data_IF_734693876414
#
_entry.id   IF_734693876414
#
_cell.length_a   1.000
_cell.length_b   1.000
_cell.length_c   1.000
_cell.angle_alpha   90.00
_cell.angle_beta   90.00
_cell.angle_gamma   90.00
#
_symmetry.space_group_name_H-M   'P 1'
#
loop_
_entity.id
_entity.type
_entity.pdbx_description
1 polymer ?
#
# COMPACT_ATOMS: atom_id res chain seq x y z
N UNK A 1 -28.85 -16.43 -21.40
CA UNK A 1 -29.67 -16.97 -20.34
C UNK A 1 -29.39 -16.88 -19.48
N UNK A 2 -30.13 -15.94 -18.25
CA UNK A 2 -29.73 -16.16 -16.56
C UNK A 2 -29.56 -17.19 -15.95
N UNK A 3 -28.62 -17.63 -15.39
CA UNK A 3 -28.80 -19.09 -14.62
C UNK A 3 -29.36 -18.50 -13.38
N UNK A 4 -30.72 -19.22 -13.46
CA UNK A 4 -31.05 -19.06 -12.01
C UNK A 4 -30.03 -19.22 -10.33
N UNK A 5 -29.23 -18.01 -10.24
CA UNK A 5 -28.46 -18.26 -9.17
C UNK A 5 -28.72 -18.66 -7.80
N UNK A 6 -28.31 -19.56 -7.06
CA UNK A 6 -29.27 -20.28 -6.21
C UNK A 6 -29.19 -18.85 -5.11
N UNK A 7 -30.10 -18.94 -4.71
CA UNK A 7 -29.95 -17.82 -3.24
C UNK A 7 -29.83 -18.48 -2.14
N UNK A 8 -28.73 -17.94 -1.48
CA UNK A 8 -27.94 -18.76 -0.55
C UNK A 8 -27.59 -17.86 0.96
N UNK A 9 -28.15 -18.24 2.28
CA UNK A 9 -28.39 -17.37 3.32
C UNK A 9 -26.42 -17.36 2.94
N UNK A 10 -26.18 -16.22 3.87
CA UNK A 10 -24.61 -15.97 4.60
C UNK A 10 -23.73 -16.97 5.08
N UNK A 11 -24.59 -17.90 5.78
CA UNK A 11 -23.70 -19.19 6.68
C UNK A 11 -23.78 -19.82 5.55
N UNK A 12 -24.56 -20.28 4.50
CA UNK A 12 -24.53 -21.23 3.74
C UNK A 12 -23.24 -20.50 2.75
N UNK A 13 -23.05 -19.72 2.10
CA UNK A 13 -22.24 -19.03 1.81
C UNK A 13 -20.97 -18.98 1.62
N UNK A 14 -20.77 -18.43 3.14
CA UNK A 14 -19.43 -18.87 4.17
C UNK A 14 -18.76 -20.07 4.01
N UNK A 15 -19.64 -20.79 4.12
CA UNK A 15 -19.45 -22.49 4.29
C UNK A 15 -18.94 -23.04 2.78
N UNK A 16 -19.36 -22.44 1.90
CA UNK A 16 -19.43 -22.72 0.17
C UNK A 16 -17.48 -22.34 0.24
N UNK A 17 -17.27 -20.89 0.53
CA UNK A 17 -16.15 -20.08 0.04
C UNK A 17 -14.70 -19.96 0.90
N UNK A 18 -15.27 -20.41 1.99
CA UNK A 18 -13.67 -19.79 3.00
C UNK A 18 -13.49 -21.47 3.29
N UNK A 19 -12.58 -22.09 3.65
CA UNK A 19 -11.59 -22.76 3.93
C UNK A 19 -12.03 -23.44 5.48
N UNK A 20 -12.71 -22.73 6.36
CA UNK A 20 -12.39 -22.69 7.80
C UNK A 20 -13.81 -21.91 8.28
N UNK A 21 -14.69 -23.06 8.21
CA UNK A 21 -16.31 -22.58 8.58
C UNK A 21 -16.57 -22.14 9.81
N UNK A 22 -15.64 -22.24 10.99
CA UNK A 22 -15.96 -22.41 12.31
C UNK A 22 -15.61 -20.90 12.96
N UNK A 23 -14.49 -20.32 12.56
CA UNK A 23 -13.82 -19.43 13.48
C UNK A 23 -13.13 -18.12 13.10
N UNK A 24 -12.71 -17.95 11.68
CA UNK A 24 -12.75 -16.81 11.04
C UNK A 24 -13.49 -15.71 10.71
N UNK A 25 -13.59 -14.44 10.63
CA UNK A 25 -14.31 -13.44 9.67
C UNK A 25 -14.14 -13.96 8.18
N UNK A 26 -15.09 -13.91 7.16
CA UNK A 26 -15.16 -14.21 6.20
C UNK A 26 -14.03 -13.13 5.32
N UNK A 27 -13.72 -12.33 5.88
CA UNK A 27 -13.14 -11.01 5.39
C UNK A 27 -11.41 -11.26 6.34
N UNK A 28 -10.59 -11.61 4.49
CA UNK A 28 -9.26 -11.66 4.66
C UNK A 28 -8.55 -11.24 5.36
N UNK A 29 -8.82 -9.92 5.59
CA UNK A 29 -7.88 -9.08 6.12
C UNK A 29 -8.46 -7.74 7.30
N UNK A 30 -8.89 -8.91 8.46
CA UNK A 30 -8.87 -7.72 9.51
C UNK A 30 -8.02 -7.15 10.18
N UNK A 31 -7.02 -7.80 10.30
CA UNK A 31 -5.48 -6.93 10.98
C UNK A 31 -5.30 -5.82 10.66
N UNK A 32 -5.25 -5.61 8.93
CA UNK A 32 -4.95 -4.46 8.46
C UNK A 32 -5.82 -3.15 7.98
N UNK A 33 -7.08 -3.51 7.74
CA UNK A 33 -8.10 -2.78 7.28
C UNK A 33 -9.74 -2.71 8.09
N UNK A 34 -9.91 -3.81 9.46
CA UNK A 34 -10.72 -4.16 10.17
C UNK A 34 -11.80 -4.45 9.39
N UNK A 35 -11.94 -4.91 9.07
CA UNK A 35 -12.68 -5.31 7.99
C UNK A 35 -13.32 -6.80 8.81
N UNK A 36 -14.68 -6.29 9.75
CA UNK A 36 -15.45 -7.67 10.55
C UNK A 36 -16.82 -7.84 9.88
N UNK A 37 -17.03 -8.61 10.11
CA UNK A 37 -18.59 -9.52 9.58
C UNK A 37 -19.49 -8.14 10.15
N UNK A 38 -19.41 -7.83 11.21
CA UNK A 38 -20.38 -6.77 12.26
C UNK A 38 -20.21 -5.34 11.04
N UNK A 39 -19.03 -4.82 10.99
CA UNK A 39 -19.28 -3.90 10.02
C UNK A 39 -19.75 -3.88 9.24
N UNK A 40 -19.51 -5.62 8.40
CA UNK A 40 -20.36 -5.26 6.78
C UNK A 40 -21.57 -5.46 7.17
N UNK A 41 -22.00 -6.26 7.77
CA UNK A 41 -23.60 -6.10 8.14
C UNK A 41 -24.07 -4.59 8.60
N UNK A 42 -23.66 -4.51 9.32
CA UNK A 42 -23.87 -2.54 9.56
C UNK A 42 -24.28 -1.84 8.18
N UNK A 43 -22.96 -2.03 7.34
CA UNK A 43 -22.74 -1.43 5.61
C UNK A 43 -23.53 -2.28 5.01
N UNK A 44 -24.08 -3.39 5.08
CA UNK A 44 -24.69 -3.70 3.79
C UNK A 44 -26.31 -3.60 3.92
N UNK A 45 -26.82 -3.11 5.11
CA UNK A 45 -28.10 -2.65 5.64
C UNK A 45 -28.32 -1.15 5.47
N UNK A 46 -27.05 -0.62 5.28
CA UNK A 46 -27.04 0.87 4.48
C UNK A 46 -27.36 1.36 2.75
N UNK A 47 -27.03 0.24 2.28
CA UNK A 47 -27.16 -0.06 1.27
C UNK A 47 -28.00 0.22 0.26
N UNK A 48 -28.57 1.64 -0.55
CA UNK A 48 -29.69 1.04 -1.21
C UNK A 48 -29.93 0.27 -2.05
N UNK A 49 -29.10 -0.36 -2.59
CA UNK A 49 -29.84 -1.83 -3.70
C UNK A 49 -30.29 -3.06 -2.63
N UNK A 50 -29.68 -2.98 -1.63
CA UNK A 50 -30.04 -3.87 -0.50
C UNK A 50 -31.22 -3.43 0.02
N UNK A 51 -32.17 -1.95 0.33
CA UNK A 51 -33.23 -2.24 1.10
C UNK A 51 -33.75 -1.74 -0.50
N UNK A 52 -33.75 -1.44 -1.44
CA UNK A 52 -34.86 -1.59 -2.43
C UNK A 52 -35.60 -2.55 -3.27
N UNK A 53 -34.36 -4.21 -2.91
CA UNK A 53 -34.35 -4.88 -3.60
C UNK A 53 -34.86 -6.30 -2.83
N UNK A 54 -34.80 -6.42 -1.59
CA UNK A 54 -34.19 -7.29 -0.55
C UNK A 54 -34.52 -6.98 0.21
N UNK A 55 -34.50 -6.01 0.92
CA UNK A 55 -35.16 -5.85 2.68
C UNK A 55 -36.58 -5.81 2.67
N UNK A 56 -37.58 -6.64 2.08
CA UNK A 56 -39.06 -6.83 2.50
C UNK A 56 -39.06 -7.80 3.67
N UNK A 57 -38.01 -8.91 3.78
CA UNK A 57 -38.44 -9.89 5.28
C UNK A 57 -36.49 -9.87 5.55
N UNK A 58 -36.02 -9.31 6.02
CA UNK A 58 -34.87 -9.69 6.25
C UNK A 58 -34.09 -9.47 7.90
N UNK A 59 -33.66 -10.48 8.00
CA UNK A 59 -33.57 -11.11 9.58
C UNK A 59 -32.90 -9.46 10.70
N UNK A 60 -32.61 -10.00 11.63
CA UNK A 60 -31.93 -9.60 12.64
C UNK A 60 -30.27 -9.61 11.99
N UNK A 61 -30.34 -10.77 11.73
CA UNK A 61 -28.53 -11.38 11.71
C UNK A 61 -28.60 -11.13 10.16
N UNK A 62 -27.26 -11.17 10.47
CA UNK A 62 -26.18 -11.15 8.76
C UNK A 62 -25.92 -12.74 8.46
N UNK A 63 -26.34 -13.69 8.99
CA UNK A 63 -26.39 -14.82 9.09
C UNK A 63 -27.56 -15.52 8.07
N UNK A 64 -28.26 -14.91 8.45
CA UNK A 64 -29.55 -15.23 7.33
C UNK A 64 -29.85 -14.43 6.88
N UNK A 65 -29.17 -13.71 6.36
CA UNK A 65 -29.65 -12.50 4.94
C UNK A 65 -29.70 -13.57 3.86
N UNK A 66 -30.52 -13.61 3.11
CA UNK A 66 -30.48 -14.10 1.92
C UNK A 66 -30.11 -13.17 0.24
N UNK A 67 -29.62 -13.86 -0.57
CA UNK A 67 -29.31 -13.42 -1.18
C UNK A 67 -28.58 -13.80 -2.90
N UNK A 68 -28.75 -13.88 -3.78
CA UNK A 68 -28.20 -14.72 -4.79
C UNK A 68 -26.83 -14.92 -4.41
N UNK A 69 -25.98 -15.97 -4.91
CA UNK A 69 -24.36 -15.61 -4.88
C UNK A 69 -23.52 -15.04 -5.68
N UNK A 70 -24.08 -14.50 -6.56
CA UNK A 70 -23.46 -13.37 -7.72
C UNK A 70 -23.16 -11.68 -6.86
N UNK A 71 -24.71 -11.21 -5.68
CA UNK A 71 -24.60 -10.76 -4.94
C UNK A 71 -23.67 -10.65 -3.78
N UNK A 72 -23.62 -11.75 -3.22
CA UNK A 72 -22.75 -11.74 -2.11
C UNK A 72 -21.54 -11.69 -2.52
N UNK A 73 -21.00 -11.87 -3.32
CA UNK A 73 -19.34 -11.53 -3.97
C UNK A 73 -19.31 -10.00 -4.44
N UNK A 74 -20.25 -9.18 -4.87
CA UNK A 74 -20.70 -8.17 -5.46
C UNK A 74 -20.47 -7.29 -4.72
N UNK A 75 -21.53 -7.66 -3.11
CA UNK A 75 -21.48 -6.57 -1.77
C UNK A 75 -20.23 -6.89 -1.00
N UNK A 76 -20.09 -8.28 -0.91
CA UNK A 76 -18.07 -8.39 -0.20
C UNK A 76 -17.09 -7.29 -0.90
N UNK A 77 -16.38 -7.77 -2.50
CA UNK A 77 -15.95 -6.89 -2.87
C UNK A 77 -16.25 -5.31 -2.76
N UNK A 78 -17.32 -4.64 -2.75
CA UNK A 78 -17.46 -3.58 -3.00
C UNK A 78 -17.10 -3.16 -1.61
N UNK A 79 -17.68 -3.77 -0.42
CA UNK A 79 -17.12 -3.78 1.02
C UNK A 79 -15.63 -3.80 1.15
N UNK A 80 -15.37 -4.14 1.24
CA UNK A 80 -13.41 -4.17 1.11
C UNK A 80 -12.57 -3.39 0.18
N UNK A 81 -13.28 -2.98 -0.85
CA UNK A 81 -12.72 -1.86 -1.27
C UNK A 81 -13.25 -0.87 -0.88
N UNK A 82 -14.03 -0.57 -0.20
CA UNK A 82 -14.52 1.08 0.32
C UNK A 82 -13.75 0.46 1.68
N UNK A 83 -13.39 -0.37 2.31
CA UNK A 83 -12.95 -0.20 3.76
C UNK A 83 -11.74 -0.20 3.48
N UNK A 84 -10.59 -0.56 2.48
CA UNK A 84 -9.43 -0.10 2.28
C UNK A 84 -9.37 0.93 1.58
N UNK A 85 -9.72 1.44 0.88
CA UNK A 85 -9.67 3.12 0.58
C UNK A 85 -9.74 3.66 2.08
N UNK A 86 -10.73 3.78 2.82
CA UNK A 86 -10.75 4.63 4.11
C UNK A 86 -9.93 4.23 4.86
N UNK A 87 -9.17 3.31 4.81
CA UNK A 87 -8.40 2.77 5.47
C UNK A 87 -6.55 3.65 4.74
N UNK A 88 -6.45 3.46 3.80
CA UNK A 88 -5.47 3.86 3.05
C UNK A 88 -5.81 5.89 2.84
N UNK A 89 -6.86 6.00 2.93
CA UNK A 89 -7.20 7.73 3.38
C UNK A 89 -6.96 8.24 4.83
N UNK A 90 -7.38 7.54 5.92
CA UNK A 90 -7.18 7.63 7.39
C UNK A 90 -5.59 7.59 7.16
N UNK A 91 -4.80 6.93 7.10
CA UNK A 91 -3.86 6.30 6.81
C UNK A 91 -2.34 7.13 6.43
N UNK A 92 -2.79 7.55 5.60
CA UNK A 92 -1.84 8.64 4.22
C UNK A 92 -2.75 9.78 3.93
N UNK A 93 -2.32 11.26 4.76
CA UNK A 93 -2.69 12.62 4.21
C UNK A 93 -2.63 12.89 3.15
N UNK A 94 -3.94 14.04 2.49
CA UNK A 94 -3.90 14.38 1.48
C UNK A 94 -2.75 15.23 1.32
N UNK A 95 -1.82 15.23 0.18
CA UNK A 95 -1.05 16.13 -0.37
C UNK A 95 0.19 15.47 -0.54
N UNK A 96 1.25 16.32 -1.04
CA UNK A 96 2.55 15.37 -0.75
C UNK A 96 3.17 14.07 0.50
N UNK A 97 3.50 13.16 -0.20
CA UNK A 97 3.16 12.20 1.26
C UNK A 97 4.75 10.96 1.55
N UNK A 98 5.55 11.15 2.48
CA UNK A 98 6.51 10.74 2.96
C UNK A 98 6.23 9.90 3.89
N UNK A 99 6.62 8.49 3.95
CA UNK A 99 6.37 7.36 5.24
C UNK A 99 8.08 6.72 5.37
N UNK A 100 7.60 6.05 6.20
CA UNK A 100 8.74 5.01 6.44
C UNK A 100 8.52 3.59 6.95
N UNK A 101 9.20 2.37 6.83
CA UNK A 101 9.09 1.37 7.43
C UNK A 101 10.09 0.91 8.67
N UNK A 102 9.48 -0.52 9.13
CA UNK A 102 10.43 -0.56 10.48
C UNK A 102 12.03 -1.04 10.32
N UNK A 103 12.27 -1.42 9.00
CA UNK A 103 13.16 -1.19 8.47
C UNK A 103 14.27 0.12 8.02
N UNK A 104 13.69 1.22 8.39
CA UNK A 104 14.16 2.18 8.29
C UNK A 104 14.28 2.91 6.58
N UNK A 105 13.50 2.03 5.65
CA UNK A 105 13.05 2.81 4.50
C UNK A 105 12.52 3.71 4.42
N UNK A 106 12.78 4.73 3.78
CA UNK A 106 11.81 6.05 3.44
C UNK A 106 11.04 5.92 2.16
N UNK A 107 9.87 5.92 2.15
CA UNK A 107 9.15 6.09 0.64
C UNK A 107 8.56 7.67 0.57
N UNK A 108 8.69 8.11 -1.01
CA UNK A 108 8.19 9.86 -0.92
C UNK A 108 7.22 9.72 -2.41
N UNK A 109 5.57 9.88 -2.57
CA UNK A 109 5.06 9.91 -3.00
C UNK A 109 5.29 11.00 -3.56
N UNK A 110 5.61 10.92 -5.18
CA UNK A 110 5.97 12.11 -5.98
C UNK A 110 4.84 12.20 -7.34
N UNK A 111 4.40 13.55 -7.42
CA UNK A 111 3.97 13.50 -8.93
C UNK A 111 5.00 13.06 -10.58
N UNK A 112 4.63 12.16 -11.24
CA UNK A 112 5.35 11.62 -11.91
C UNK A 112 5.14 12.67 -13.15
N UNK A 113 6.31 13.54 -13.71
CA UNK A 113 5.91 14.37 -14.64
C UNK A 113 6.39 13.88 -16.41
N UNK A 114 7.12 12.46 -16.61
CA UNK A 114 7.93 12.03 -17.40
C UNK A 114 7.21 10.82 -17.47
N UNK A 115 6.75 9.73 -16.86
CA UNK A 115 6.14 8.31 -17.39
C UNK A 115 4.53 8.58 -17.79
N UNK A 116 4.12 7.31 -18.44
CA UNK A 116 2.66 7.32 -18.58
C UNK A 116 1.58 7.81 -17.35
N UNK A 117 2.07 7.05 -16.28
CA UNK A 117 1.49 7.01 -15.04
C UNK A 117 1.76 8.15 -14.23
N UNK A 118 0.51 9.10 -13.35
CA UNK A 118 0.93 9.62 -12.86
C UNK A 118 1.55 10.49 -11.51
N UNK A 119 2.07 9.04 -11.35
CA UNK A 119 2.07 8.74 -9.01
C UNK A 119 3.38 7.91 -9.16
N UNK A 120 4.11 8.61 -8.60
CA UNK A 120 5.92 7.68 -8.36
C UNK A 120 5.64 7.62 -7.07
N UNK A 121 6.46 6.70 -6.74
CA UNK A 121 6.99 6.21 -5.03
C UNK A 121 8.53 6.26 -5.32
N UNK A 122 9.16 7.31 -5.13
CA UNK A 122 10.70 7.06 -5.13
C UNK A 122 11.30 6.57 -3.47
N UNK A 123 11.91 5.41 -3.22
CA UNK A 123 12.37 4.62 -2.11
C UNK A 123 14.23 5.05 -1.75
N UNK A 124 14.36 5.38 -0.45
CA UNK A 124 15.36 5.56 -0.47
C UNK A 124 15.88 4.84 1.03
N UNK A 125 17.29 5.27 1.54
CA UNK A 125 17.93 4.97 2.75
C UNK A 125 19.15 5.32 3.22
N UNK A 126 19.78 5.87 4.18
CA UNK A 126 20.33 6.20 4.82
C UNK A 126 21.81 6.00 3.80
N UNK A 127 22.03 5.32 2.70
CA UNK A 127 22.94 5.75 1.80
C UNK A 127 22.49 5.85 0.90
N UNK A 128 21.42 6.53 0.70
CA UNK A 128 20.65 7.02 -0.43
C UNK A 128 19.71 6.76 -1.38
N UNK A 129 19.18 7.55 -2.86
CA UNK A 129 18.22 6.88 -3.57
C UNK A 129 18.40 5.28 -4.24
N UNK A 130 17.41 4.67 -3.65
CA UNK A 130 17.51 3.20 -4.32
C UNK A 130 16.75 2.80 -5.19
N UNK A 131 15.48 3.40 -5.67
CA UNK A 131 14.84 3.08 -7.30
C UNK A 131 13.12 3.52 -6.77
N UNK A 132 12.90 3.63 -7.86
CA UNK A 132 11.53 4.32 -7.39
C UNK A 132 10.35 3.06 -8.43
N UNK A 133 9.45 3.55 -8.51
CA UNK A 133 8.25 2.59 -9.01
C UNK A 133 7.27 4.02 -9.62
N UNK A 134 6.29 3.51 -10.68
CA UNK A 134 5.40 4.57 -10.94
C UNK A 134 3.85 3.67 -11.08
N UNK A 135 2.73 4.39 -10.43
CA UNK A 135 1.01 3.93 -10.91
C UNK A 135 0.13 4.75 -11.20
N UNK A 136 -0.80 3.87 -11.74
CA UNK A 136 -1.66 4.60 -13.12
C UNK A 136 -2.41 5.53 -11.96
N UNK A 137 -2.76 4.74 -10.70
CA UNK A 137 -3.75 5.79 -9.47
C UNK A 137 -2.94 5.76 -8.43
N UNK A 138 -3.82 6.95 -7.25
CA UNK A 138 -2.77 7.49 -6.09
C UNK A 138 -3.24 6.07 -5.34
N UNK A 139 -4.78 5.33 -5.16
CA UNK A 139 -4.87 4.17 -4.60
C UNK A 139 -3.98 3.30 -4.86
N UNK A 140 -3.70 2.83 -6.09
CA UNK A 140 -2.38 1.80 -6.19
C UNK A 140 -1.29 1.66 -5.44
N UNK A 141 -0.38 3.10 -5.54
CA UNK A 141 0.47 3.96 -4.58
C UNK A 141 0.55 3.73 -3.54
N UNK A 142 -0.56 3.73 -2.76
CA UNK A 142 -1.03 3.90 -1.11
C UNK A 142 -1.10 2.25 -1.09
N UNK A 143 -1.52 1.61 -1.39
CA UNK A 143 -1.81 0.23 -1.35
C UNK A 143 -0.83 -0.79 -1.01
N UNK A 144 -0.08 -0.29 -2.20
CA UNK A 144 1.89 -0.77 -2.58
C UNK A 144 2.56 -0.57 -0.98
N UNK A 145 2.55 1.30 -0.55
CA UNK A 145 2.97 1.50 0.86
C UNK A 145 2.42 0.45 2.10
N UNK A 146 1.25 0.43 1.54
CA UNK A 146 0.61 -0.47 3.05
C UNK A 146 0.98 -1.88 3.42
N UNK A 147 0.87 -2.52 2.04
CA UNK A 147 1.33 -3.62 2.09
C UNK A 147 3.00 -4.13 2.45
N UNK A 148 3.63 -2.95 2.08
CA UNK A 148 4.82 -3.09 2.64
C UNK A 148 5.85 -2.14 4.22
N UNK A 149 4.33 -2.14 4.61
CA UNK A 149 4.70 -1.65 6.11
C UNK A 149 4.89 -0.27 6.50
N UNK A 150 4.74 0.53 5.40
CA UNK A 150 4.94 1.49 5.26
C UNK A 150 4.08 2.74 6.24
N UNK A 151 4.70 3.49 7.03
CA UNK A 151 3.56 4.63 7.83
C UNK A 151 3.89 5.98 7.61
N UNK A 152 2.92 6.58 7.12
CA UNK A 152 2.99 8.30 7.03
C UNK A 152 4.01 8.79 7.94
N UNK A 153 5.13 9.95 7.58
CA UNK A 153 5.88 10.63 8.73
C UNK A 153 6.84 11.13 7.93
N UNK A 154 6.05 12.80 8.62
CA UNK A 154 6.78 13.95 7.90
C UNK A 154 7.66 14.22 8.06
N UNK A 155 9.08 14.90 7.42
CA UNK A 155 10.31 15.14 7.22
C UNK A 155 11.09 14.25 7.61
N UNK A 156 11.00 12.83 7.00
CA UNK A 156 11.23 11.53 7.09
C UNK A 156 12.94 11.40 6.21
N UNK A 157 12.69 12.21 5.01
CA UNK A 157 13.75 12.45 3.77
C UNK A 157 14.58 13.66 4.39
N UNK A 158 13.96 14.78 4.49
CA UNK A 158 15.36 15.38 5.20
C UNK A 158 15.85 15.08 6.13
N UNK A 159 15.79 14.11 7.07
CA UNK A 159 16.53 13.49 8.21
C UNK A 159 17.57 12.89 7.47
N UNK A 160 17.17 11.95 6.21
CA UNK A 160 18.56 11.75 5.38
C UNK A 160 19.38 12.46 4.45
N UNK A 161 18.79 13.51 4.15
CA UNK A 161 19.42 14.80 2.72
C UNK A 161 20.53 15.49 3.51
N UNK A 162 22.08 15.40 3.19
CA UNK A 162 22.75 15.96 3.74
C UNK A 162 23.88 15.58 4.80
N UNK A 163 23.45 14.18 5.35
CA UNK A 163 24.05 13.53 6.31
C UNK A 163 25.37 12.71 5.13
N UNK A 164 26.44 12.69 5.85
CA UNK A 164 28.08 12.07 5.04
C UNK A 164 27.27 10.43 4.42
N UNK A 165 26.89 9.61 5.29
CA UNK A 165 26.19 8.61 4.88
C UNK A 165 25.68 8.70 3.22
N UNK A 166 24.47 9.79 3.36
CA UNK A 166 23.63 10.24 1.99
C UNK A 166 24.68 10.63 0.89
N UNK A 167 25.30 11.65 1.25
CA UNK A 167 25.91 12.14 0.56
C UNK A 167 27.36 11.08 -0.03
N UNK A 168 27.97 9.79 0.78
CA UNK A 168 28.74 9.23 0.25
C UNK A 168 27.94 8.43 -0.68
N UNK A 169 26.62 8.23 -0.55
CA UNK A 169 25.33 7.45 -1.14
C UNK A 169 25.37 8.00 -3.30
N UNK A 170 25.42 9.32 -2.66
CA UNK A 170 25.08 10.25 -3.96
C UNK A 170 26.36 9.80 -4.70
N UNK A 171 27.65 9.81 -4.40
CA UNK A 171 28.60 9.49 -4.87
C UNK A 171 28.81 8.01 -5.93
N UNK A 172 28.63 6.95 -5.24
CA UNK A 172 28.34 5.90 -5.35
C UNK A 172 27.65 5.84 -6.62
N UNK A 173 26.33 6.36 -6.31
CA UNK A 173 25.55 6.24 -7.15
C UNK A 173 25.91 6.83 -8.78
N UNK A 174 26.13 7.84 -8.57
CA UNK A 174 26.82 8.94 -9.75
C UNK A 174 28.12 8.07 -10.43
N UNK A 175 29.03 7.04 -9.63
CA UNK A 175 30.12 6.36 -10.38
C UNK A 175 29.67 5.04 -10.82
N UNK A 176 28.31 4.38 -10.74
CA UNK A 176 27.55 3.39 -10.94
C UNK A 176 27.30 3.91 -12.52
N UNK A 177 26.32 4.99 -12.59
CA UNK A 177 25.77 5.50 -13.23
C UNK A 177 26.75 5.94 -14.56
N UNK A 178 27.60 6.09 -14.22
CA UNK A 178 28.59 6.22 -15.43
C UNK A 178 29.54 4.73 -15.88
N UNK A 179 29.38 3.57 -15.16
CA UNK A 179 29.85 2.52 -15.49
C UNK A 179 31.26 2.28 -14.74
N UNK A 180 31.12 2.98 -13.72
CA UNK A 180 32.67 3.70 -12.28
C UNK A 180 32.23 2.31 -11.36
N UNK A 181 33.48 1.76 -11.33
CA UNK A 181 33.17 0.47 -9.98
C UNK A 181 33.44 2.04 -8.94
N UNK A 182 32.31 1.86 -7.45
CA UNK A 182 32.87 3.03 -6.39
C UNK A 182 34.54 2.75 -5.93
N UNK A 183 35.23 2.03 -5.92
CA UNK A 183 36.66 1.85 -5.79
C UNK A 183 37.40 2.59 -6.52
N UNK A 184 37.02 2.48 -8.20
CA UNK A 184 37.95 3.46 -8.79
C UNK A 184 37.08 4.71 -8.91
N UNK A 185 35.85 4.94 -8.94
CA UNK A 185 35.57 6.38 -8.49
C UNK A 185 36.20 7.44 -7.41
N UNK A 186 36.09 6.43 -6.17
CA UNK A 186 37.46 7.32 -5.34
C UNK A 186 38.89 7.90 -5.39
N UNK A 187 39.68 6.57 -6.37
CA UNK A 187 40.50 7.09 -6.97
C UNK A 187 40.87 8.00 -8.07
N UNK A 188 39.40 7.89 -9.00
CA UNK A 188 39.64 8.90 -9.87
C UNK A 188 39.37 10.46 -9.26
N UNK A 189 38.32 10.33 -7.96
CA UNK A 189 37.99 12.01 -7.65
C UNK A 189 38.69 11.87 -6.73
N UNK A 190 39.70 11.42 -6.30
CA UNK A 190 40.76 11.99 -4.88
C UNK A 190 41.18 13.15 -4.74
N UNK A 191 40.95 13.99 -5.43
CA UNK A 191 41.71 15.30 -5.30
C UNK A 191 39.99 16.13 -4.71
N UNK A 192 39.54 15.48 -5.53
CA UNK A 192 38.24 16.51 -5.14
C UNK A 192 37.83 16.36 -3.08
N UNK A 193 38.05 17.65 -2.53
CA UNK A 193 37.68 17.69 -1.08
C UNK A 193 36.99 17.09 -0.54
N UNK A 194 35.61 16.91 -1.05
CA UNK A 194 34.02 16.28 -0.34
C UNK A 194 34.61 14.87 -0.89
N UNK A 195 35.40 14.20 -1.81
CA UNK A 195 35.51 12.51 -2.01
C UNK A 195 36.68 12.34 -0.96
N UNK A 196 37.36 13.24 -0.83
CA UNK A 196 38.68 13.02 1.05
C UNK A 196 37.96 12.77 1.78
N UNK A 197 37.11 13.95 2.23
CA UNK A 197 36.50 13.77 3.61
C UNK A 197 35.66 12.81 3.74
N UNK A 198 34.94 12.15 2.59
CA UNK A 198 33.75 11.16 3.14
C UNK A 198 34.26 10.17 3.15
N UNK A 199 35.20 9.66 2.16
CA UNK A 199 36.36 8.47 2.02
C UNK A 199 37.55 8.36 2.34
N UNK A 200 37.97 8.76 3.65
CA UNK A 200 38.62 8.78 4.28
C UNK A 200 39.56 7.22 4.04
N UNK A 201 38.82 6.64 4.81
CA UNK A 201 38.96 5.16 5.07
C UNK A 201 39.49 4.31 3.87
N UNK A 202 38.83 4.70 2.66
CA UNK A 202 39.28 4.08 1.36
C UNK A 202 40.25 4.67 0.74
N UNK A 203 40.91 5.65 1.19
CA UNK A 203 42.18 6.41 0.27
C UNK A 203 43.02 6.42 1.48
N UNK A 204 42.99 5.51 2.71
CA UNK A 204 44.33 5.08 3.01
C UNK A 204 44.80 3.80 2.90
#
# INVERSE_FOLDING_TARGET
MSKNLETLCFREFKSIWTLQADNEDYFLDTARYGCHEDEFYHWLKNQRLMIKRYATQQSNSLMDFQLPENKWFFFIDHFNRQMETKFLVARYPDGFFEAINDEGEVAALLPDTYGKEPYRLSFYKSNGPIHHQTYSTRLDALTHLARQGYVAKEGVLDKLVGTDEWNRGLYVCTWLSKGIHPTDGVQMEKENPEVQRLFKLELA
#
